data_IF_617479391797
#
_entry.id   IF_617479391797
#
_cell.length_a   1.000
_cell.length_b   1.000
_cell.length_c   1.000
_cell.angle_alpha   90.00
_cell.angle_beta   90.00
_cell.angle_gamma   90.00
#
_symmetry.space_group_name_H-M   'P 1'
#
loop_
_entity.id
_entity.type
_entity.pdbx_description
1 polymer ?
#
# COMPACT_ATOMS: atom_id res chain seq x y z
N UNK A 1 34.13 5.38 -11.18
CA UNK A 1 32.28 4.92 -11.57
C UNK A 1 32.06 3.93 -10.96
N UNK A 2 31.98 3.02 -10.20
CA UNK A 2 31.17 1.67 -9.63
C UNK A 2 30.64 2.53 -8.11
N UNK A 3 32.11 2.74 -7.43
CA UNK A 3 31.22 3.78 -6.51
C UNK A 3 30.66 5.07 -6.13
N UNK A 4 30.52 5.73 -7.60
CA UNK A 4 29.91 6.75 -7.56
C UNK A 4 28.25 6.44 -8.29
N UNK A 5 28.49 5.32 -9.05
CA UNK A 5 26.89 4.93 -9.33
C UNK A 5 26.09 4.28 -8.06
N UNK A 6 26.81 4.27 -7.21
CA UNK A 6 26.13 3.14 -6.11
C UNK A 6 25.32 4.19 -5.17
N UNK A 7 26.78 5.28 -5.26
CA UNK A 7 26.18 6.41 -4.15
C UNK A 7 24.87 7.44 -4.74
N UNK A 8 24.55 7.52 -6.20
CA UNK A 8 23.69 7.91 -6.57
C UNK A 8 22.54 7.12 -7.19
N UNK A 9 22.05 6.20 -7.05
CA UNK A 9 20.80 5.05 -6.54
C UNK A 9 20.51 5.66 -6.03
N UNK A 10 19.13 6.43 -5.34
CA UNK A 10 18.29 6.34 -4.51
C UNK A 10 17.32 5.08 -4.51
N UNK A 11 17.03 4.54 -3.20
CA UNK A 11 16.40 3.54 -3.19
C UNK A 11 14.68 4.33 -2.89
N UNK A 12 13.78 3.72 -4.10
CA UNK A 12 12.46 4.33 -3.56
C UNK A 12 11.99 4.06 -1.97
N UNK A 13 10.97 5.19 -2.25
CA UNK A 13 10.03 4.99 -0.74
C UNK A 13 8.52 4.02 -1.25
N UNK A 14 8.87 2.75 -0.46
CA UNK A 14 7.29 2.46 -0.48
C UNK A 14 6.53 1.90 1.03
N UNK A 15 5.34 1.55 0.91
CA UNK A 15 5.16 1.38 2.02
C UNK A 15 3.99 0.04 1.47
N UNK A 16 3.99 -0.71 2.32
CA UNK A 16 2.98 -1.79 1.45
C UNK A 16 1.97 -2.02 2.78
N UNK A 17 0.54 -1.98 2.63
CA UNK A 17 -0.47 -2.87 3.47
C UNK A 17 -1.01 -3.76 2.97
N UNK A 18 -1.61 -4.78 3.94
CA UNK A 18 -2.65 -5.92 4.02
C UNK A 18 -4.08 -5.78 4.82
N UNK A 19 -5.03 -6.14 4.29
CA UNK A 19 -6.09 -6.26 5.10
C UNK A 19 -7.14 -6.77 4.30
N UNK A 20 -7.31 -7.82 5.25
CA UNK A 20 -8.42 -9.33 5.57
C UNK A 20 -9.33 -8.87 5.73
N UNK A 21 -10.38 -9.61 5.06
CA UNK A 21 -11.72 -9.53 5.70
C UNK A 21 -12.42 -11.15 5.02
N UNK A 22 -13.56 -11.32 6.20
CA UNK A 22 -14.39 -12.22 5.99
C UNK A 22 -14.89 -12.97 4.59
N UNK A 23 -15.07 -12.59 3.89
CA UNK A 23 -15.82 -12.70 2.29
C UNK A 23 -15.20 -11.66 1.42
N UNK A 24 -14.99 -12.16 0.11
CA UNK A 24 -13.97 -11.41 -0.89
C UNK A 24 -15.54 -10.52 -1.33
N UNK A 25 -15.96 -9.73 -1.08
CA UNK A 25 -16.91 -9.17 -1.78
C UNK A 25 -17.04 -8.50 -2.62
N UNK A 26 -15.49 -7.86 -2.98
CA UNK A 26 -15.53 -6.80 -3.92
C UNK A 26 -15.48 -7.88 -5.27
N UNK A 27 -15.32 -9.38 -5.01
CA UNK A 27 -15.32 -10.11 -6.23
C UNK A 27 -16.95 -10.29 -6.45
N UNK A 28 -17.86 -10.37 -5.42
CA UNK A 28 -19.44 -10.38 -5.47
C UNK A 28 -20.27 -9.50 -6.11
N UNK A 29 -19.13 -8.00 -6.04
CA UNK A 29 -19.97 -7.36 -6.81
C UNK A 29 -19.06 -7.00 -8.38
N UNK A 30 -18.47 -8.17 -8.77
CA UNK A 30 -17.55 -8.36 -10.38
C UNK A 30 -16.26 -7.32 -10.18
N UNK A 31 -16.06 -6.93 -8.99
CA UNK A 31 -14.51 -6.11 -9.39
C UNK A 31 -13.33 -7.12 -9.19
N UNK A 32 -12.23 -7.02 -10.02
CA UNK A 32 -11.32 -7.90 -9.30
C UNK A 32 -9.97 -7.55 -7.97
N UNK A 33 -10.55 -6.33 -7.15
CA UNK A 33 -9.68 -5.95 -6.15
C UNK A 33 -8.62 -5.10 -6.62
N UNK A 34 -8.45 -4.31 -7.86
CA UNK A 34 -7.28 -3.41 -8.14
C UNK A 34 -8.25 -2.22 -8.32
N UNK A 35 -7.89 -1.23 -7.65
CA UNK A 35 -7.77 0.39 -7.99
C UNK A 35 -6.56 1.10 -7.92
N UNK A 36 -7.09 1.92 -9.07
CA UNK A 36 -5.78 2.85 -9.22
C UNK A 36 -6.10 3.84 -9.01
N UNK A 37 -5.49 4.58 -7.97
CA UNK A 37 -5.80 6.37 -7.60
C UNK A 37 -4.58 7.12 -8.20
N UNK A 38 -4.92 8.44 -8.42
CA UNK A 38 -4.27 9.30 -9.02
C UNK A 38 -3.46 10.01 -7.18
N UNK A 39 -2.49 10.77 -7.09
CA UNK A 39 -1.83 11.68 -6.38
C UNK A 39 -2.87 12.17 -5.75
N UNK A 40 -3.16 12.20 -4.52
CA UNK A 40 -4.52 12.81 -3.85
C UNK A 40 -3.71 12.74 -2.42
N UNK A 41 -3.97 13.84 -1.87
CA UNK A 41 -3.66 13.85 -0.45
C UNK A 41 -4.78 13.39 0.95
N UNK A 42 -5.37 12.49 0.12
CA UNK A 42 -6.73 12.28 1.27
C UNK A 42 -6.92 10.62 0.75
N UNK A 43 -5.99 10.07 -0.43
CA UNK A 43 -5.80 8.58 -0.57
C UNK A 43 -4.65 8.35 -0.49
N UNK A 44 -4.14 7.46 0.55
CA UNK A 44 -2.95 6.80 1.54
C UNK A 44 -2.43 6.10 -0.38
N UNK A 45 -3.05 5.04 -0.81
CA UNK A 45 -2.44 4.36 -1.25
C UNK A 45 -2.77 4.81 -3.11
N UNK A 46 -1.59 4.51 -3.69
CA UNK A 46 -1.70 4.44 -5.31
C UNK A 46 -2.74 3.65 -5.82
N UNK A 47 -2.48 2.26 -5.34
CA UNK A 47 -2.84 0.72 -6.37
C UNK A 47 -3.17 -0.01 -5.16
N UNK A 48 -4.05 -1.02 -5.55
CA UNK A 48 -4.85 -1.83 -4.86
C UNK A 48 -4.55 -3.08 -5.69
N UNK A 49 -4.64 -4.33 -4.70
CA UNK A 49 -4.88 -5.69 -5.38
C UNK A 49 -5.62 -6.85 -4.88
N UNK A 50 -6.23 -7.51 -5.59
CA UNK A 50 -6.61 -9.29 -4.93
C UNK A 50 -5.57 -9.70 -4.01
N UNK A 51 -5.62 -9.99 -2.63
CA UNK A 51 -4.46 -11.02 -2.00
C UNK A 51 -5.02 -11.93 -2.05
N UNK A 52 -6.22 -12.15 -2.09
CA UNK A 52 -7.24 -13.95 -1.61
C UNK A 52 -5.86 -14.78 -1.80
N UNK A 53 -5.74 -15.23 -0.20
CA UNK A 53 -4.43 -16.44 -0.51
C UNK A 53 -4.93 -17.79 -1.09
N UNK A 54 -3.95 -18.59 -0.94
CA UNK A 54 -4.34 -19.85 -2.33
C UNK A 54 -5.54 -20.98 -1.13
N UNK A 55 -5.60 -20.55 0.06
CA UNK A 55 -6.51 -21.25 0.66
C UNK A 55 -7.74 -20.77 1.13
N UNK A 56 -8.21 -19.61 -0.07
CA UNK A 56 -9.18 -18.63 0.16
C UNK A 56 -9.50 -17.72 1.04
N UNK A 57 -8.64 -17.19 1.69
CA UNK A 57 -8.99 -16.26 2.91
C UNK A 57 -8.75 -15.07 1.51
N UNK A 58 -9.50 -13.86 1.62
CA UNK A 58 -9.98 -13.36 1.18
C UNK A 58 -8.89 -11.42 1.81
N UNK A 59 -8.28 -11.14 1.32
CA UNK A 59 -7.61 -9.79 1.14
C UNK A 59 -7.30 -9.09 0.08
N UNK A 60 -7.32 -7.33 0.55
CA UNK A 60 -6.24 -6.67 -0.50
C UNK A 60 -5.39 -6.40 -0.04
N UNK A 61 -4.21 -6.34 -0.81
CA UNK A 61 -2.79 -5.88 -0.82
C UNK A 61 -3.08 -4.21 -1.33
N UNK A 62 -2.17 -3.19 -0.88
CA UNK A 62 -1.51 -2.10 -1.64
C UNK A 62 -1.11 -1.27 -0.95
N UNK A 63 -0.38 0.00 -2.04
CA UNK A 63 0.76 0.23 -1.62
C UNK A 63 1.33 1.81 -1.70
N UNK A 64 1.87 2.80 -0.97
CA UNK A 64 1.79 3.98 -0.58
C UNK A 64 3.04 4.16 -1.79
N UNK A 65 3.35 4.87 -2.33
CA UNK A 65 4.67 4.81 -3.56
C UNK A 65 5.31 6.25 -3.32
N UNK A 66 6.16 6.65 -3.35
CA UNK A 66 6.97 7.94 -3.96
C UNK A 66 6.87 8.84 -2.52
N UNK A 67 6.18 9.73 -3.34
CA UNK A 67 5.59 11.23 -1.91
C UNK A 67 5.00 10.97 -1.04
N UNK A 68 3.92 10.26 -1.83
CA UNK A 68 2.27 9.26 -0.55
C UNK A 68 3.18 8.66 0.26
N UNK A 69 4.48 7.77 0.32
CA UNK A 69 4.94 7.22 1.13
C UNK A 69 5.47 8.00 2.13
N UNK A 70 6.40 8.78 1.58
CA UNK A 70 6.75 9.83 2.19
C UNK A 70 6.30 10.61 3.22
N UNK A 71 4.84 11.16 2.78
CA UNK A 71 3.60 11.74 3.24
C UNK A 71 3.62 11.39 4.17
N UNK A 72 2.91 9.74 4.61
CA UNK A 72 2.00 9.46 5.09
C UNK A 72 3.05 8.53 6.40
N UNK A 73 4.22 8.07 5.49
CA UNK A 73 5.28 7.23 6.63
C UNK A 73 5.86 8.42 8.04
N UNK A 74 5.40 9.77 8.12
CA UNK A 74 5.46 10.51 9.29
C UNK A 74 4.12 10.31 10.01
N UNK A 75 2.69 10.52 9.83
CA UNK A 75 1.71 10.03 10.17
C UNK A 75 2.37 8.74 11.58
N UNK A 76 0.65 8.75 12.27
CA UNK A 76 0.82 7.44 13.46
C UNK A 76 0.35 6.71 12.42
N UNK A 77 0.46 5.44 13.09
CA UNK A 77 -0.25 3.79 12.32
C UNK A 77 -1.60 4.30 12.76
N UNK A 78 -2.00 4.31 13.32
CA UNK A 78 -3.86 5.02 13.43
C UNK A 78 -4.31 5.59 12.23
N UNK A 79 -3.69 6.76 11.93
CA UNK A 79 -4.23 8.00 11.07
C UNK A 79 -3.78 7.24 9.68
N UNK A 80 -2.98 6.42 8.97
CA UNK A 80 -2.53 5.97 8.47
C UNK A 80 -3.59 4.81 7.67
N UNK A 81 -4.01 4.00 9.20
CA UNK A 81 -5.25 2.79 8.84
C UNK A 81 -6.42 3.52 8.30
N UNK A 82 -7.24 4.57 9.09
CA UNK A 82 -7.97 5.23 8.82
C UNK A 82 -8.41 5.56 7.63
N UNK A 83 -7.38 6.40 7.21
CA UNK A 83 -7.11 7.02 5.70
C UNK A 83 -7.61 5.63 4.91
N UNK A 84 -6.49 4.43 5.04
CA UNK A 84 -6.45 3.49 3.99
C UNK A 84 -7.98 2.64 3.78
N UNK A 85 -8.97 2.59 5.01
CA UNK A 85 -10.06 2.38 5.24
C UNK A 85 -11.42 2.92 4.79
N UNK A 86 -11.28 4.35 4.92
CA UNK A 86 -11.72 5.58 4.26
C UNK A 86 -12.19 5.64 3.02
N UNK A 87 -10.94 5.39 2.50
CA UNK A 87 -10.82 5.36 0.77
C UNK A 87 -11.15 3.80 0.37
N UNK A 88 -11.13 2.90 0.91
CA UNK A 88 -11.73 1.61 0.85
C UNK A 88 -13.29 1.33 0.14
N UNK A 89 -13.69 2.29 1.88
CA UNK A 89 -15.16 2.46 1.69
C UNK A 89 -15.18 2.94 0.64
N UNK A 90 -14.90 4.23 0.08
CA UNK A 90 -15.18 5.53 -1.09
C UNK A 90 -15.37 4.54 -2.12
N UNK A 91 -14.55 3.47 -2.31
CA UNK A 91 -13.85 2.28 -4.07
C UNK A 91 -14.90 1.45 -3.82
N UNK A 92 -15.14 0.97 -2.76
CA UNK A 92 -15.57 -0.45 -3.08
C UNK A 92 -16.88 -0.65 -2.29
N UNK A 93 -17.32 0.17 -1.29
CA UNK A 93 -18.75 0.12 -0.12
C UNK A 93 -18.51 0.09 1.15
N UNK A 94 -19.65 0.43 1.78
CA UNK A 94 -18.79 0.29 3.83
C UNK A 94 -18.52 -1.20 3.78
N UNK A 95 -19.06 -1.86 3.33
CA UNK A 95 -18.53 -3.25 3.63
C UNK A 95 -16.71 -3.42 3.76
N UNK A 96 -16.07 -2.65 3.09
CA UNK A 96 -14.51 -2.45 3.22
C UNK A 96 -14.54 -2.15 5.03
N UNK A 97 -15.14 -1.21 5.62
CA UNK A 97 -14.91 -0.74 6.83
C UNK A 97 -15.25 -2.29 7.77
N UNK A 98 -15.16 -3.27 7.11
CA UNK A 98 -15.91 -4.75 8.12
C UNK A 98 -14.59 -5.63 7.93
N UNK A 99 -13.60 -4.88 8.27
CA UNK A 99 -12.16 -5.63 8.05
C UNK A 99 -11.73 -6.84 9.46
N UNK A 100 -11.14 -8.37 9.15
CA UNK A 100 -10.73 -8.91 10.16
C UNK A 100 -9.56 -8.26 10.68
N UNK A 101 -8.34 -8.25 9.94
CA UNK A 101 -7.12 -7.66 10.45
C UNK A 101 -6.59 -6.92 9.37
N UNK A 102 -5.79 -5.49 9.59
CA UNK A 102 -4.88 -4.70 9.01
C UNK A 102 -3.33 -4.63 9.52
N UNK A 103 -2.39 -4.90 8.62
CA UNK A 103 -1.22 -4.57 8.94
C UNK A 103 -0.26 -3.78 7.56
N UNK A 104 0.65 -3.29 7.90
CA UNK A 104 1.14 -2.33 7.32
C UNK A 104 2.91 -2.39 7.55
N UNK A 105 3.69 -2.19 6.30
CA UNK A 105 4.94 -2.28 6.41
C UNK A 105 5.69 -0.86 5.75
N UNK A 106 6.31 0.05 6.56
CA UNK A 106 7.12 0.51 5.77
C UNK A 106 8.68 0.00 5.65
N UNK A 107 8.82 0.01 4.24
CA UNK A 107 10.43 -0.53 3.48
C UNK A 107 11.52 0.08 3.62
N UNK A 108 11.25 1.30 4.36
CA UNK A 108 12.40 2.62 4.25
C UNK A 108 12.91 2.14 5.40
N UNK A 109 11.93 2.18 6.86
CA UNK A 109 12.33 1.92 8.00
C UNK A 109 13.10 0.56 7.94
N UNK A 110 13.22 -0.08 7.24
CA UNK A 110 14.03 -1.47 7.18
C UNK A 110 15.63 -1.25 6.91
N UNK A 111 16.31 -1.64 7.99
CA UNK A 111 17.84 -1.56 8.44
C UNK A 111 18.55 -1.92 7.51
N UNK A 112 18.26 -2.92 6.92
CA UNK A 112 18.92 -4.16 5.64
C UNK A 112 19.02 -3.43 3.89
N UNK A 113 17.65 -3.25 3.77
CA UNK A 113 17.11 -2.73 2.71
C UNK A 113 17.40 -1.21 2.10
N UNK A 114 16.75 -0.26 3.27
CA UNK A 114 16.95 0.62 3.25
C UNK A 114 15.79 1.63 2.42
N UNK A 115 14.83 0.94 1.85
CA UNK A 115 13.94 0.97 0.60
C UNK A 115 12.87 0.17 -0.28
N UNK A 116 12.01 0.12 -0.82
CA UNK A 116 11.57 -0.45 -1.67
C UNK A 116 11.08 0.03 -2.91
N UNK A 117 10.60 -0.13 -4.17
CA UNK A 117 11.04 -1.66 -4.78
C UNK A 117 12.47 -2.07 -5.00
N UNK A 118 12.94 -0.77 -5.59
CA UNK A 118 14.11 -0.99 -6.46
C UNK A 118 14.78 0.57 -5.79
N UNK A 119 15.86 0.37 -6.52
CA UNK A 119 17.15 1.70 -6.96
C UNK A 119 16.23 2.25 -7.71
N UNK A 120 16.39 3.52 -7.95
CA UNK A 120 16.09 4.41 -9.09
C UNK A 120 17.41 5.14 -9.68
N UNK A 121 17.88 4.91 -11.01
CA UNK A 121 18.83 5.60 -11.46
C UNK A 121 18.32 7.29 -11.50
N UNK A 122 18.51 8.25 -10.67
CA UNK A 122 18.31 9.79 -10.89
C UNK A 122 19.23 9.96 -12.27
N UNK A 123 17.83 10.98 -13.32
CA UNK A 123 18.47 11.26 -14.32
C UNK A 123 19.59 11.88 -14.59
#
# INVERSE_FOLDING_TARGET
MREFLTQNMPVGHMMKFIITYQTAFWKEKGFSGEIVTGSSSECPFCITYDATSPRGNPALVGFFAGHLASHWSEKEAGERREAVVSSLVKYLGPEAAVYIHYEEKDWAKEDYSGGCPVNVMAP
#
